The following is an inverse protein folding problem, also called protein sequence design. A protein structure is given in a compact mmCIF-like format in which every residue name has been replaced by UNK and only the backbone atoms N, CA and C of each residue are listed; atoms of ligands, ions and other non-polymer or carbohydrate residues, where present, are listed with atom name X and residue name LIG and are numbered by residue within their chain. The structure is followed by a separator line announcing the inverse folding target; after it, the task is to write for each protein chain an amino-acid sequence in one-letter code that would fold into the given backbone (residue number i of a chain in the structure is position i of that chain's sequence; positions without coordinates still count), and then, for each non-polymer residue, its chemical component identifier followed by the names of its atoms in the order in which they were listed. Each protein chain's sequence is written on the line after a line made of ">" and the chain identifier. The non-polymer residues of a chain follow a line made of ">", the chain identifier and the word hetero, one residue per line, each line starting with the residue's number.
data_IF_222166947002
#
_entry.id   IF_222166947002
#
_cell.length_a   1.000
_cell.length_b   1.000
_cell.length_c   1.000
_cell.angle_alpha   90.00
_cell.angle_beta   90.00
_cell.angle_gamma   90.00
#
_symmetry.space_group_name_H-M   'P 1'
#
loop_
_entity.id
_entity.type
_entity.pdbx_description
1 polymer ?
#
# COMPACT_ATOMS: atom_id res chain seq x y z
N UNK A 1 -12.33 17.63 16.32
CA UNK A 1 -11.55 18.72 15.46
C UNK A 1 -11.04 17.88 14.26
N UNK A 2 -10.11 16.91 14.93
CA UNK A 2 -9.18 16.29 14.03
C UNK A 2 -9.72 14.93 13.04
N UNK A 3 -10.93 14.67 13.32
CA UNK A 3 -11.86 13.53 12.49
C UNK A 3 -12.33 14.39 11.62
N UNK A 4 -12.82 15.63 11.61
CA UNK A 4 -13.24 16.66 10.98
C UNK A 4 -12.07 16.99 9.52
N UNK A 5 -11.24 17.44 10.06
CA UNK A 5 -10.22 17.81 9.33
C UNK A 5 -9.50 16.61 8.04
N UNK A 6 -9.45 15.27 8.90
CA UNK A 6 -8.92 14.26 7.56
C UNK A 6 -9.95 14.01 7.25
N UNK A 7 -11.09 13.93 7.16
CA UNK A 7 -12.51 13.65 6.15
C UNK A 7 -12.66 14.80 5.27
N UNK A 8 -12.24 15.90 5.15
CA UNK A 8 -12.64 17.16 4.57
C UNK A 8 -11.18 16.99 3.68
N UNK A 9 -9.80 16.64 4.54
CA UNK A 9 -8.94 16.14 3.78
C UNK A 9 -9.08 15.29 2.52
N UNK A 10 -9.30 14.04 2.98
CA UNK A 10 -9.48 13.19 1.93
C UNK A 10 -10.72 13.49 0.92
N UNK A 11 -11.70 14.11 1.23
CA UNK A 11 -12.48 13.82 0.30
C UNK A 11 -12.36 15.30 -1.16
N UNK A 12 -10.79 16.24 -0.53
CA UNK A 12 -10.35 16.96 -1.48
C UNK A 12 -9.67 16.08 -2.71
N UNK A 13 -8.97 15.17 -2.09
CA UNK A 13 -7.78 14.20 -2.94
C UNK A 13 -8.77 13.58 -3.53
N UNK A 14 -10.16 13.19 -3.06
CA UNK A 14 -10.70 12.50 -3.76
C UNK A 14 -11.53 13.25 -5.24
N UNK A 15 -11.80 14.80 -5.03
CA UNK A 15 -12.48 15.68 -5.28
C UNK A 15 -10.88 16.31 -6.69
N UNK A 16 -9.83 15.11 -6.40
CA UNK A 16 -8.78 16.49 -6.91
C UNK A 16 -7.78 17.36 -6.60
N UNK A 17 -8.93 18.15 -5.62
CA UNK A 17 -7.80 19.26 -4.85
C UNK A 17 -6.96 19.23 -4.33
N UNK A 18 -6.05 18.24 -4.65
CA UNK A 18 -4.90 18.08 -3.97
C UNK A 18 -3.98 18.81 -2.81
N UNK A 19 -3.95 20.22 -3.39
CA UNK A 19 -3.57 20.93 -2.80
C UNK A 19 -3.83 21.46 -1.83
N UNK A 20 -5.50 21.53 -1.40
CA UNK A 20 -6.38 21.79 -0.12
C UNK A 20 -6.26 20.63 1.12
N UNK A 21 -6.23 19.15 -0.01
CA UNK A 21 -6.13 17.65 0.60
C UNK A 21 -5.01 17.56 1.93
N UNK A 22 -3.68 18.00 1.12
CA UNK A 22 -2.58 18.12 1.57
C UNK A 22 -2.57 19.24 3.08
N UNK A 23 -3.03 20.45 2.31
CA UNK A 23 -3.54 21.61 3.44
C UNK A 23 -4.06 20.83 4.78
N UNK A 24 -5.15 20.13 4.84
CA UNK A 24 -6.40 20.11 5.47
C UNK A 24 -5.63 18.95 6.48
N UNK A 25 -4.74 17.73 5.87
CA UNK A 25 -4.06 16.99 6.39
C UNK A 25 -2.60 17.04 6.98
N UNK A 26 -2.12 18.32 6.87
CA UNK A 26 -1.14 18.64 7.25
C UNK A 26 -1.96 19.39 9.35
N UNK A 27 -2.70 20.06 8.86
CA UNK A 27 -3.69 20.38 9.97
C UNK A 27 -4.06 19.27 10.84
N UNK A 28 -4.10 18.04 10.79
CA UNK A 28 -5.07 16.96 11.21
C UNK A 28 -3.71 16.23 11.63
N UNK A 29 -2.66 16.83 11.02
CA UNK A 29 -1.29 15.60 11.85
C UNK A 29 -0.67 16.53 12.80
N UNK A 30 -0.63 18.18 12.38
CA UNK A 30 -0.62 18.48 14.07
C UNK A 30 -1.38 18.88 14.91
N UNK A 31 -2.54 18.62 15.26
CA UNK A 31 -3.52 18.48 16.22
C UNK A 31 -3.72 16.41 16.45
N UNK A 32 -2.43 15.67 15.53
CA UNK A 32 -2.27 14.10 16.47
C UNK A 32 -1.13 13.85 15.32
N UNK A 33 -0.28 14.65 16.15
CA UNK A 33 1.03 13.43 15.60
C UNK A 33 1.86 12.19 15.43
N UNK A 34 0.97 11.48 16.03
CA UNK A 34 1.23 10.11 16.37
C UNK A 34 0.02 9.22 15.63
N UNK A 35 -0.93 9.72 14.50
CA UNK A 35 -1.73 9.14 14.12
C UNK A 35 -1.95 8.94 12.78
N UNK A 36 -1.68 6.99 12.83
CA UNK A 36 -1.16 6.66 11.22
C UNK A 36 -2.07 6.63 10.21
N UNK A 37 -3.51 6.81 10.49
CA UNK A 37 -4.32 7.11 9.30
C UNK A 37 -4.45 8.65 9.01
N UNK A 38 -3.87 9.49 9.70
CA UNK A 38 -3.60 10.97 8.89
C UNK A 38 -2.53 11.10 8.56
N UNK A 39 -1.22 10.00 8.58
CA UNK A 39 -0.22 10.32 8.38
C UNK A 39 -0.07 9.44 6.89
N UNK A 40 -0.44 8.26 6.87
CA UNK A 40 -1.24 7.53 5.57
C UNK A 40 -2.17 8.97 4.69
N UNK A 41 -3.35 9.36 5.00
CA UNK A 41 -3.73 10.46 4.02
C UNK A 41 -2.59 11.10 3.07
N UNK A 42 -2.15 11.65 4.56
CA UNK A 42 -0.92 13.00 4.13
C UNK A 42 -0.11 12.20 3.27
N UNK A 43 0.95 11.03 3.38
CA UNK A 43 1.45 10.73 2.39
C UNK A 43 1.01 10.31 0.95
N UNK A 44 -0.60 10.02 1.01
CA UNK A 44 -1.68 9.87 -0.46
C UNK A 44 -1.74 10.96 -1.13
N UNK A 45 -1.52 12.38 -0.21
CA UNK A 45 -1.90 13.88 -0.87
C UNK A 45 -0.02 13.68 -1.53
N UNK A 46 1.07 13.26 -1.17
CA UNK A 46 2.35 14.20 -1.44
C UNK A 46 2.88 13.66 -2.35
N UNK A 47 2.46 12.05 -2.99
CA UNK A 47 2.54 10.98 -3.90
C UNK A 47 2.58 11.86 -4.97
N UNK A 48 0.92 12.58 -5.16
CA UNK A 48 0.88 13.35 -6.59
C UNK A 48 1.57 14.43 -7.16
N UNK A 49 2.27 14.89 -6.24
CA UNK A 49 2.91 16.02 -6.29
C UNK A 49 4.39 16.14 -6.40
N UNK A 50 5.04 15.09 -6.31
CA UNK A 50 6.30 14.36 -6.70
C UNK A 50 7.21 14.26 -5.42
N UNK A 51 6.01 14.53 -4.11
CA UNK A 51 6.92 14.46 -2.34
C UNK A 51 7.46 13.07 -2.24
N UNK A 52 7.65 12.53 -3.01
CA UNK A 52 8.10 10.67 -2.73
C UNK A 52 9.03 10.29 -1.48
N UNK A 53 9.70 11.14 -1.23
CA UNK A 53 10.52 10.84 -0.30
C UNK A 53 9.90 10.70 1.10
N UNK A 54 9.20 12.28 1.14
CA UNK A 54 8.46 12.46 2.04
C UNK A 54 7.14 11.71 2.56
N UNK A 55 6.52 11.70 1.48
CA UNK A 55 5.53 10.24 1.10
C UNK A 55 6.32 8.87 2.06
N UNK A 56 7.28 8.33 1.72
CA UNK A 56 7.76 7.28 2.43
C UNK A 56 8.28 7.13 3.68
N UNK A 57 8.40 8.50 4.33
CA UNK A 57 8.94 8.32 5.35
C UNK A 57 7.71 8.61 6.25
N UNK A 58 6.67 9.18 5.82
CA UNK A 58 4.83 9.30 6.15
C UNK A 58 4.36 7.81 6.42
N UNK A 59 5.15 6.75 5.27
CA UNK A 59 4.19 5.29 5.31
C UNK A 59 5.37 4.76 6.24
N UNK A 60 6.40 4.82 6.39
CA UNK A 60 7.35 4.26 6.96
C UNK A 60 6.82 4.37 8.66
N UNK A 61 6.62 6.02 9.31
CA UNK A 61 6.22 6.01 10.49
C UNK A 61 4.74 5.65 10.77
N UNK A 62 3.61 5.86 9.46
CA UNK A 62 2.52 4.97 10.02
C UNK A 62 2.62 3.64 10.19
N UNK A 63 3.30 2.65 9.53
CA UNK A 63 3.44 1.56 9.25
C UNK A 63 3.72 1.19 10.95
N UNK A 64 5.17 1.77 11.22
CA UNK A 64 5.53 1.79 12.39
C UNK A 64 4.53 1.39 13.73
N UNK A 65 3.37 2.43 13.53
CA UNK A 65 2.26 2.84 14.37
C UNK A 65 1.09 2.08 14.51
N UNK A 66 1.31 1.15 13.47
CA UNK A 66 -0.16 0.85 13.14
C UNK A 66 0.23 -0.77 12.20
N UNK A 67 1.07 -1.60 12.64
CA UNK A 67 2.05 -2.69 11.58
C UNK A 67 1.10 -3.49 10.63
N UNK A 68 -0.47 -4.06 11.49
CA UNK A 68 -1.17 -4.96 10.26
C UNK A 68 -2.43 -4.20 10.14
N UNK A 69 -2.28 -2.46 9.28
CA UNK A 69 -3.51 -2.18 8.88
C UNK A 69 -2.86 -1.79 8.14
N UNK A 70 -3.84 -2.37 6.66
CA UNK A 70 -3.83 -2.57 5.46
C UNK A 70 -3.43 -1.28 4.77
N UNK A 71 -3.83 0.06 4.88
CA UNK A 71 -3.31 1.23 4.59
C UNK A 71 -2.01 1.32 4.32
N UNK A 72 -1.45 2.07 5.04
CA UNK A 72 -0.20 2.47 5.12
C UNK A 72 0.65 1.87 4.67
N UNK A 73 0.45 0.08 5.26
CA UNK A 73 1.60 -0.74 4.85
C UNK A 73 1.46 -1.64 2.88
N UNK A 74 0.19 -1.86 2.51
CA UNK A 74 0.04 -1.42 0.88
C UNK A 74 0.66 -0.73 0.56
N UNK A 75 0.79 0.92 0.87
CA UNK A 75 1.12 1.73 0.34
C UNK A 75 2.29 1.70 0.35
N UNK A 76 3.01 1.40 1.31
CA UNK A 76 4.72 1.32 1.87
C UNK A 76 5.38 0.45 0.61
N UNK A 77 4.42 -1.04 0.80
CA UNK A 77 4.83 -1.97 -0.17
C UNK A 77 5.43 -1.93 -1.89
N UNK A 78 4.11 -0.96 -2.04
CA UNK A 78 4.22 -0.27 -3.18
C UNK A 78 5.30 0.18 -3.81
N UNK A 79 5.48 1.44 -2.61
CA UNK A 79 6.55 2.66 -3.01
C UNK A 79 7.71 1.86 -2.70
N UNK A 80 8.00 0.35 -1.68
CA UNK A 80 9.17 0.18 -2.11
C UNK A 80 9.32 -0.95 -3.57
N UNK A 81 8.36 -1.43 -3.73
CA UNK A 81 8.49 -2.35 -5.05
C UNK A 81 8.31 -1.34 -6.32
N UNK A 82 8.34 -0.12 -6.55
CA UNK A 82 8.64 0.79 -7.13
C UNK A 82 10.23 0.74 -7.14
N UNK A 83 10.86 1.08 -6.12
CA UNK A 83 12.41 1.35 -5.57
C UNK A 83 13.00 -0.03 -6.29
N UNK A 84 12.25 -1.19 -5.98
CA UNK A 84 12.99 -2.49 -6.30
C UNK A 84 13.49 -3.11 -5.35
N UNK A 85 12.78 -2.74 -3.71
CA UNK A 85 13.12 -3.47 -2.68
C UNK A 85 11.90 -4.19 -2.25
N UNK A 86 11.96 -5.28 -3.04
CA UNK A 86 11.14 -6.40 -3.30
C UNK A 86 11.15 -7.28 -1.68
N UNK A 87 12.23 -7.67 -0.93
CA UNK A 87 12.37 -8.11 0.09
C UNK A 87 11.70 -7.01 1.08
N UNK A 88 11.95 -5.90 1.16
CA UNK A 88 11.37 -4.92 2.18
C UNK A 88 9.78 -4.70 2.06
N UNK A 89 8.89 -4.73 0.89
CA UNK A 89 7.72 -4.82 0.31
C UNK A 89 7.41 -6.31 1.12
N UNK A 90 7.81 -7.09 1.04
CA UNK A 90 7.15 -8.89 1.47
C UNK A 90 7.04 -8.44 3.14
N UNK A 91 8.13 -8.28 4.08
CA UNK A 91 8.65 -7.76 5.10
C UNK A 91 6.98 -7.16 5.54
N UNK A 92 7.08 -5.79 4.71
CA UNK A 92 6.11 -4.62 5.46
C UNK A 92 4.81 -5.78 5.40
N UNK A 93 4.34 -6.19 4.33
CA UNK A 93 2.93 -7.09 4.36
C UNK A 93 2.51 -8.17 5.21
N UNK A 94 3.78 -8.51 5.37
CA UNK A 94 3.76 -9.90 7.12
C UNK A 94 2.50 -9.50 7.70
N UNK A 95 2.73 -8.72 8.51
CA UNK A 95 2.16 -8.39 10.03
C UNK A 95 0.53 -7.97 9.23
N UNK A 96 0.27 -7.40 8.36
CA UNK A 96 -1.09 -7.95 7.51
C UNK A 96 -1.85 -8.61 6.95
N UNK A 97 -0.97 -9.78 6.59
CA UNK A 97 -1.47 -11.15 6.19
C UNK A 97 -1.87 -11.80 7.29
N UNK A 98 -1.22 -11.91 8.58
CA UNK A 98 -1.27 -12.49 9.38
C UNK A 98 -2.56 -12.15 10.09
N UNK A 99 -2.89 -10.75 9.74
CA UNK A 99 -4.18 -10.74 10.40
C UNK A 99 -5.91 -10.68 9.43
N UNK A 100 -5.12 -10.23 8.15
CA UNK A 100 -5.78 -10.35 7.10
C UNK A 100 -5.62 -11.01 5.64
N UNK A 101 -5.74 -12.61 6.49
CA UNK A 101 -5.07 -13.34 5.26
C UNK A 101 -5.25 -13.49 3.84
N UNK A 102 -6.83 -12.97 3.74
CA UNK A 102 -7.64 -12.77 2.05
C UNK A 102 -7.62 -11.53 1.84
N UNK A 103 -6.78 -10.58 2.40
CA UNK A 103 -6.57 -8.92 2.35
C UNK A 103 -6.10 -8.79 0.50
N UNK A 104 -7.17 -8.42 -0.30
CA UNK A 104 -6.86 -8.84 -1.98
C UNK A 104 -5.54 -7.79 -2.54
N UNK A 105 -5.35 -6.81 -2.06
CA UNK A 105 -4.34 -6.01 -1.94
C UNK A 105 -3.20 -6.04 -1.58
N UNK A 106 -3.00 -6.47 -0.23
CA UNK A 106 -1.55 -7.10 0.02
C UNK A 106 -1.49 -8.15 -0.26
N UNK A 107 -2.29 -8.76 -0.70
CA UNK A 107 -1.71 -10.19 -1.47
C UNK A 107 -1.03 -10.33 -2.69
N UNK A 108 -1.71 -9.22 -3.36
CA UNK A 108 -1.03 -8.96 -4.22
C UNK A 108 0.53 -8.34 -4.53
N UNK A 109 0.47 -7.72 -3.65
CA UNK A 109 1.27 -6.85 -3.36
C UNK A 109 3.02 -8.11 -3.10
N UNK A 110 2.05 -8.87 -1.87
CA UNK A 110 3.42 -9.89 -1.52
C UNK A 110 3.81 -10.79 -2.69
N UNK A 111 2.63 -11.01 -3.41
CA UNK A 111 3.06 -12.12 -4.68
C UNK A 111 3.91 -11.26 -5.79
N UNK A 112 3.95 -9.97 -5.85
CA UNK A 112 4.61 -8.72 -6.66
C UNK A 112 6.14 -9.05 -6.56
N UNK A 113 6.14 -9.05 -5.09
CA UNK A 113 7.40 -9.02 -4.51
C UNK A 113 8.49 -10.52 -4.04
N UNK A 114 7.28 -11.72 -4.20
CA UNK A 114 7.86 -12.73 -4.49
C UNK A 114 8.27 -13.21 -5.83
N UNK A 115 7.66 -12.21 -6.62
CA UNK A 115 7.54 -12.83 -7.92
C UNK A 115 8.93 -13.72 -8.53
N UNK A 116 9.77 -12.98 -8.40
CA UNK A 116 11.29 -13.41 -8.69
C UNK A 116 12.21 -14.22 -7.69
N UNK A 117 12.16 -14.39 -6.12
CA UNK A 117 12.75 -15.58 -5.41
C UNK A 117 11.99 -16.51 -5.20
N UNK A 118 10.26 -16.45 -5.20
CA UNK A 118 9.25 -17.46 -4.87
C UNK A 118 8.16 -17.30 -5.44
N UNK A 119 8.14 -17.72 -7.24
CA UNK A 119 6.87 -17.86 -7.91
C UNK A 119 5.66 -18.78 -7.12
N UNK A 120 6.42 -19.94 -6.98
CA UNK A 120 5.16 -20.57 -6.45
C UNK A 120 4.45 -20.10 -5.29
N UNK A 121 5.23 -19.83 -4.29
CA UNK A 121 4.27 -18.39 -3.30
C UNK A 121 3.71 -17.91 -3.32
N UNK A 122 4.08 -16.66 -4.61
CA UNK A 122 3.35 -15.67 -5.21
C UNK A 122 2.19 -16.11 -5.96
N UNK A 123 2.14 -17.06 -6.46
CA UNK A 123 0.47 -17.71 -7.18
C UNK A 123 -0.15 -18.04 -6.64
N UNK A 124 0.61 -18.51 -5.68
CA UNK A 124 -0.62 -19.15 -3.77
C UNK A 124 -1.35 -17.65 -3.83
N UNK A 125 -0.51 -16.69 -3.42
CA UNK A 125 -1.53 -15.36 -2.75
C UNK A 125 -2.00 -14.66 -3.84
N UNK A 126 -1.93 -14.93 -5.31
CA UNK A 126 -2.31 -14.20 -6.40
C UNK A 126 -3.73 -15.51 -6.53
N UNK A 127 -4.00 -16.44 -6.46
CA UNK A 127 -5.14 -17.07 -5.96
C UNK A 127 -5.77 -17.11 -4.71
N UNK A 128 -5.74 -15.95 -3.78
CA UNK A 128 -6.72 -15.31 -2.54
C UNK A 128 -7.29 -14.48 -3.45
N UNK A 129 -6.53 -13.53 -3.99
CA UNK A 129 -7.02 -12.50 -4.15
C UNK A 129 -8.75 -12.17 -4.95
N UNK A 130 -9.47 -11.59 -4.25
CA UNK A 130 -11.06 -11.28 -4.62
C UNK A 130 -11.68 -10.16 -4.61
N UNK A 131 -12.53 -10.32 -4.78
CA UNK A 131 -13.42 -8.96 -4.83
C UNK A 131 -13.05 -7.75 -5.62
N UNK A 132 -12.20 -7.11 -5.98
CA UNK A 132 -11.95 -5.71 -6.59
C UNK A 132 -11.36 -6.75 -8.18
N UNK A 133 -12.39 -6.11 -9.04
CA UNK A 133 -12.08 -6.38 -10.48
C UNK A 133 -11.05 -5.89 -10.74
N UNK A 134 -10.67 -4.96 -10.34
CA UNK A 134 -9.16 -4.57 -10.96
C UNK A 134 -8.03 -5.49 -10.75
N UNK A 135 -7.67 -5.15 -9.40
CA UNK A 135 -6.76 -6.02 -8.77
C UNK A 135 -6.92 -7.49 -8.56
N UNK A 136 -8.33 -8.04 -9.56
CA UNK A 136 -8.47 -9.86 -9.55
C UNK A 136 -7.48 -9.64 -11.24
N UNK A 137 -7.78 -8.65 -12.14
CA UNK A 137 -7.19 -8.68 -13.55
C UNK A 137 -5.65 -8.54 -13.13
N UNK A 138 -5.20 -7.86 -12.61
CA UNK A 138 -3.49 -7.41 -12.55
C UNK A 138 -3.41 -8.82 -11.26
N UNK A 139 -3.83 -9.64 -10.78
CA UNK A 139 -3.31 -10.89 -10.19
C UNK A 139 -3.19 -11.96 -10.96
N UNK A 140 -4.27 -11.87 -11.99
CA UNK A 140 -4.51 -12.36 -13.11
C UNK A 140 -3.15 -13.00 -14.17
N UNK A 141 -2.80 -11.42 -14.30
CA UNK A 141 -1.99 -11.33 -15.47
C UNK A 141 -0.75 -11.64 -14.98
N UNK A 142 -0.40 -11.10 -13.20
CA UNK A 142 1.05 -11.59 -13.16
C UNK A 142 0.92 -12.89 -13.25
N UNK A 143 -0.28 -13.86 -12.42
CA UNK A 143 -0.04 -15.82 -12.42
C UNK A 143 0.06 -16.04 -13.87
N UNK A 144 -0.35 -15.57 -14.99
CA UNK A 144 -0.17 -16.01 -16.06
C UNK A 144 1.27 -15.42 -16.95
N UNK A 145 2.08 -14.43 -16.34
CA UNK A 145 3.52 -14.06 -16.59
C UNK A 145 3.95 -15.16 -15.93
N UNK A 146 3.84 -15.76 -14.70
CA UNK A 146 4.73 -16.93 -13.64
C UNK A 146 4.53 -18.27 -14.10
N UNK A 147 3.27 -18.58 -14.76
CA UNK A 147 3.17 -19.90 -15.64
C UNK A 147 4.22 -19.94 -16.73
N UNK A 148 4.59 -19.14 -17.51
CA UNK A 148 5.24 -19.33 -18.69
C UNK A 148 6.76 -19.31 -18.37
N UNK A 149 6.85 -18.79 -17.31
CA UNK A 149 8.32 -19.20 -16.78
C UNK A 149 8.54 -20.28 -16.06
N UNK A 150 7.72 -21.10 -15.80
CA UNK A 150 8.35 -22.22 -15.08
C UNK A 150 9.43 -23.34 -16.10
N UNK A 151 10.40 -23.45 -15.29
CA UNK A 151 11.29 -24.54 -16.16
C UNK A 151 10.68 -25.49 -16.57
N UNK A 152 10.62 -26.21 -17.93
CA UNK A 152 9.92 -27.57 -18.43
C UNK A 152 10.30 -28.38 -17.59
N UNK A 153 9.76 -29.35 -16.68
CA UNK A 153 10.62 -30.64 -15.95
C UNK A 153 11.20 -31.11 -17.03
#
# INVERSE_FOLDING_TARGET
>A
MKTNLYRDGMARLEAGDVKEGRRLLEEALRASPDDAEVMHGLALALDPLGERDRALELLESAHARAPSEPGPACSLAMALLERGEDARADQVLEPVLAVHPDHPRANLYAAMALAKTDPTHARTLLSTVRGDPELRREAQALDLVLSKHEPSV
#
